data_IF_827241449873
#
_entry.id   IF_827241449873
#
_cell.length_a   1.000
_cell.length_b   1.000
_cell.length_c   1.000
_cell.angle_alpha   90.00
_cell.angle_beta   90.00
_cell.angle_gamma   90.00
#
_symmetry.space_group_name_H-M   'P 1'
#
loop_
_entity.id
_entity.type
_entity.pdbx_description
1 polymer ?
#
# COMPACT_ATOMS: atom_id res chain seq x y z
N UNK A 1 11.81 3.61 -23.99
CA UNK A 1 11.32 2.63 -23.17
C UNK A 1 9.74 2.70 -22.39
N UNK A 2 8.73 1.91 -22.66
CA UNK A 2 7.91 1.92 -21.73
C UNK A 2 8.06 1.39 -20.34
N UNK A 3 7.82 2.59 -19.52
CA UNK A 3 7.07 2.68 -17.79
C UNK A 3 6.73 1.30 -17.13
N UNK A 4 7.67 0.85 -16.38
CA UNK A 4 6.90 -0.31 -16.61
C UNK A 4 5.53 0.18 -15.45
N UNK A 5 4.46 -0.96 -15.95
CA UNK A 5 3.52 -0.68 -15.51
C UNK A 5 3.40 -1.65 -14.09
N UNK A 6 3.29 -0.52 -12.99
CA UNK A 6 3.36 -1.39 -11.23
C UNK A 6 2.08 -1.90 -11.53
N UNK A 7 2.09 -3.43 -11.64
CA UNK A 7 0.76 -4.12 -10.99
C UNK A 7 0.48 -4.33 -9.24
N UNK A 8 -0.91 -4.39 -9.42
CA UNK A 8 -1.42 -5.22 -7.61
C UNK A 8 -0.49 -6.43 -7.42
N UNK A 9 -0.63 -7.41 -8.36
CA UNK A 9 0.02 -8.53 -8.17
C UNK A 9 1.55 -8.60 -7.50
N UNK A 10 2.53 -7.64 -8.48
CA UNK A 10 4.12 -7.45 -8.10
C UNK A 10 4.19 -6.41 -6.59
N UNK A 11 2.91 -5.68 -6.03
CA UNK A 11 3.03 -5.10 -4.68
C UNK A 11 2.59 -5.63 -3.83
N UNK A 12 1.76 -6.91 -4.32
CA UNK A 12 1.62 -8.04 -3.20
C UNK A 12 2.63 -9.01 -3.02
N UNK A 13 3.04 -9.17 -4.12
CA UNK A 13 4.35 -10.31 -4.01
C UNK A 13 5.74 -9.70 -3.59
N UNK A 14 6.00 -8.61 -3.43
CA UNK A 14 7.18 -7.80 -3.14
C UNK A 14 6.87 -7.47 -1.18
N UNK A 15 5.38 -7.51 -0.87
CA UNK A 15 5.05 -7.77 0.33
C UNK A 15 5.12 -5.95 0.80
N UNK A 16 5.46 -5.05 -0.57
CA UNK A 16 4.73 -3.84 -0.21
C UNK A 16 3.25 -3.16 0.25
N UNK A 17 2.33 -4.13 0.83
CA UNK A 17 1.02 -4.01 1.25
C UNK A 17 1.30 -3.81 3.02
N UNK A 18 2.41 -4.54 3.02
CA UNK A 18 2.65 -4.42 4.92
C UNK A 18 3.03 -2.87 5.30
N UNK A 19 2.12 -2.54 6.30
CA UNK A 19 2.34 -1.06 7.03
C UNK A 19 3.26 -1.80 8.25
N UNK A 20 3.00 -0.68 9.04
CA UNK A 20 3.64 -0.46 10.72
C UNK A 20 3.01 -1.00 11.77
N UNK A 21 3.65 -1.64 12.48
CA UNK A 21 2.73 -1.55 14.04
C UNK A 21 1.18 -1.51 14.10
N UNK A 22 -0.16 -1.43 14.91
CA UNK A 22 -0.81 -0.29 14.85
C UNK A 22 -1.50 0.44 16.25
N UNK A 23 -0.08 0.27 16.51
CA UNK A 23 0.45 1.43 18.00
C UNK A 23 1.32 2.07 17.71
N UNK A 24 1.91 2.23 16.34
CA UNK A 24 3.08 3.34 15.42
C UNK A 24 2.55 3.53 14.61
N UNK A 25 1.07 4.17 14.09
CA UNK A 25 0.63 4.67 12.96
C UNK A 25 0.20 6.35 12.76
N UNK A 26 0.58 6.93 11.88
CA UNK A 26 -0.17 7.80 12.12
C UNK A 26 -1.46 8.13 11.03
N UNK A 27 -2.68 9.12 12.30
CA UNK A 27 -3.97 8.78 12.28
C UNK A 27 -4.47 9.76 10.39
N UNK A 28 -3.38 10.23 10.23
CA UNK A 28 -3.69 10.68 8.58
C UNK A 28 -3.62 9.66 7.93
N UNK A 29 -3.09 8.09 8.26
CA UNK A 29 -3.18 7.23 7.31
C UNK A 29 -4.45 6.37 6.79
N UNK A 30 -5.17 6.89 7.91
CA UNK A 30 -6.08 6.21 7.93
C UNK A 30 -6.96 5.76 6.96
N UNK A 31 -7.36 6.59 5.86
CA UNK A 31 -7.84 6.38 4.18
C UNK A 31 -7.10 5.73 3.78
N UNK A 32 -6.09 5.19 4.03
CA UNK A 32 -4.96 4.34 2.99
C UNK A 32 -4.81 3.19 3.65
N UNK A 33 -5.11 3.04 4.46
CA UNK A 33 -5.24 1.67 5.54
C UNK A 33 -6.51 0.98 5.18
N UNK A 34 -6.02 -0.68 4.52
CA UNK A 34 -7.08 -1.57 4.33
C UNK A 34 -7.85 -1.93 5.79
N UNK A 35 -6.92 -2.45 6.54
CA UNK A 35 -7.19 -2.79 7.89
C UNK A 35 -6.05 -3.47 8.35
N UNK A 36 -6.12 -4.41 9.75
CA UNK A 36 -5.02 -4.54 10.64
C UNK A 36 -4.92 -5.91 10.41
N UNK A 37 -4.17 -6.86 10.53
CA UNK A 37 -3.93 -8.37 10.58
C UNK A 37 -2.70 -8.88 11.40
N UNK A 38 -3.01 -9.30 12.65
CA UNK A 38 -2.14 -9.53 13.76
C UNK A 38 -1.31 -7.88 14.17
N UNK A 39 -1.77 -7.37 13.96
CA UNK A 39 -1.16 -6.01 14.87
C UNK A 39 -0.45 -5.35 13.60
N UNK A 40 -0.42 -5.67 12.68
CA UNK A 40 0.06 -4.82 11.12
C UNK A 40 -1.07 -4.20 10.15
N UNK A 41 -0.68 -2.97 10.55
CA UNK A 41 -1.43 -2.29 8.93
C UNK A 41 -1.29 -3.11 7.51
N UNK A 42 -2.74 -2.75 7.24
CA UNK A 42 -2.08 -3.39 5.81
C UNK A 42 -2.93 -1.87 5.12
N UNK A 43 -1.89 -1.96 3.89
CA UNK A 43 -2.45 -0.86 2.89
C UNK A 43 -2.96 -1.26 1.86
N UNK A 44 -3.62 -0.10 1.62
CA UNK A 44 -4.79 -0.54 0.35
C UNK A 44 -4.07 -0.38 -1.17
N UNK A 45 -3.83 -1.46 -1.26
CA UNK A 45 -3.09 -1.12 -2.94
C UNK A 45 -4.19 -0.86 -4.08
N UNK A 46 -5.76 -0.89 -3.99
CA UNK A 46 -6.30 -0.99 -4.91
C UNK A 46 -6.20 0.50 -5.06
N UNK A 47 -5.97 1.40 -4.13
CA UNK A 47 -5.71 3.02 -4.21
C UNK A 47 -4.08 3.11 -4.57
N UNK A 48 -3.18 2.24 -4.05
CA UNK A 48 -1.58 2.75 -4.62
C UNK A 48 -1.04 2.21 -6.08
N UNK A 49 -2.10 1.92 -6.57
CA UNK A 49 -2.04 1.16 -8.25
C UNK A 49 -1.97 2.86 -8.95
N UNK A 50 -3.45 3.29 -8.80
CA UNK A 50 -3.76 4.47 -9.51
C UNK A 50 -2.82 5.67 -8.73
N UNK A 51 -2.56 6.15 -7.92
CA UNK A 51 -1.31 7.01 -7.35
C UNK A 51 -0.20 7.14 -7.74
N UNK A 52 0.40 5.72 -7.70
CA UNK A 52 1.37 5.56 -7.97
C UNK A 52 1.91 6.05 -10.00
N UNK A 53 0.57 5.49 -10.90
CA UNK A 53 0.64 5.93 -11.83
C UNK A 53 1.07 7.11 -12.29
N UNK A 54 -0.12 7.62 -11.08
CA UNK A 54 0.10 9.81 -11.17
C UNK A 54 1.02 10.53 -10.70
N UNK A 55 2.06 9.65 -10.16
CA UNK A 55 3.24 9.93 -9.68
C UNK A 55 4.62 9.70 -10.24
N UNK A 56 4.04 9.20 -11.61
CA UNK A 56 4.96 8.82 -12.71
C UNK A 56 5.16 9.90 -13.63
#
# INVERSE_FOLDING_TARGET
MAAPVVSMQALLESGAHFGHQTHRWNPKMKPYIFGDRNGVHIIDLSQTVPLFARAL
#
